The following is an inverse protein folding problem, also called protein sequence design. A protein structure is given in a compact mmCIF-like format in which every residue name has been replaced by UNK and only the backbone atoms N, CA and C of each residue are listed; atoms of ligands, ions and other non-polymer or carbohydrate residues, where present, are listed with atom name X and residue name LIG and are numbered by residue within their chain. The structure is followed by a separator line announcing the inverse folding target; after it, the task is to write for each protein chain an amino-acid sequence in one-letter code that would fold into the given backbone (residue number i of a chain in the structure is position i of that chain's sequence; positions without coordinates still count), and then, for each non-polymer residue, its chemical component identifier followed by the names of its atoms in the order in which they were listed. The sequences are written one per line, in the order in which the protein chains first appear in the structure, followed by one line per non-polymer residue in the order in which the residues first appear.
data_IF_474659030587
#
_entry.id   IF_474659030587
#
_cell.length_a   1.000
_cell.length_b   1.000
_cell.length_c   1.000
_cell.angle_alpha   90.00
_cell.angle_beta   90.00
_cell.angle_gamma   90.00
#
_symmetry.space_group_name_H-M   'P 1'
#
loop_
_entity.id
_entity.type
_entity.pdbx_description
1 polymer ?
#
# COMPACT_ATOMS: atom_id res chain seq x y z
N UNK A 1 5.64 11.16 -16.71
CA UNK A 1 6.43 12.48 -15.88
C UNK A 1 5.33 11.53 -14.75
N UNK A 2 4.05 12.36 -14.16
CA UNK A 2 3.22 12.04 -13.05
C UNK A 2 3.61 10.69 -12.29
N UNK A 3 3.57 9.76 -13.01
CA UNK A 3 3.45 8.02 -12.27
C UNK A 3 5.17 8.24 -11.83
N UNK A 4 5.80 8.48 -13.14
CA UNK A 4 7.42 8.61 -12.41
C UNK A 4 7.90 8.71 -10.71
N UNK A 5 7.18 9.54 -10.53
CA UNK A 5 7.28 10.44 -9.21
C UNK A 5 6.76 9.49 -7.75
N UNK A 6 6.00 8.86 -8.23
CA UNK A 6 5.66 7.98 -7.04
C UNK A 6 7.01 6.96 -6.90
N UNK A 7 6.75 6.33 -5.70
CA UNK A 7 7.02 5.12 -5.34
C UNK A 7 6.94 3.96 -5.54
N UNK A 8 7.91 3.29 -5.81
CA UNK A 8 7.83 1.65 -6.81
C UNK A 8 8.02 0.56 -6.07
N UNK A 9 6.82 0.38 -5.62
CA UNK A 9 6.62 -0.75 -4.08
C UNK A 9 7.65 -2.52 -4.79
N UNK A 10 8.54 -2.13 -3.60
CA UNK A 10 9.74 -3.57 -3.72
C UNK A 10 10.61 -2.97 -4.23
N UNK A 11 10.82 -1.55 -4.59
CA UNK A 11 11.75 -1.13 -5.44
C UNK A 11 12.40 0.23 -4.90
N UNK A 12 11.77 1.16 -4.59
CA UNK A 12 12.67 2.26 -3.86
C UNK A 12 11.24 3.09 -3.26
N UNK A 13 11.98 4.38 -2.78
CA UNK A 13 11.33 5.21 -2.31
C UNK A 13 10.85 5.12 -0.52
N UNK A 14 9.90 5.45 -0.15
CA UNK A 14 9.04 4.93 1.12
C UNK A 14 8.13 3.36 0.85
N UNK A 15 8.74 2.74 -0.33
CA UNK A 15 7.68 1.39 -0.64
C UNK A 15 8.43 -0.08 -0.45
N UNK A 16 10.35 0.83 -0.48
CA UNK A 16 11.27 -0.49 -0.96
C UNK A 16 11.36 -0.99 -0.41
N UNK A 17 10.91 -1.41 0.83
CA UNK A 17 11.13 -2.54 1.63
C UNK A 17 9.74 -3.45 2.52
N UNK A 18 8.85 -3.15 1.09
CA UNK A 18 7.87 -3.70 1.53
C UNK A 18 6.77 -4.67 0.27
N UNK A 19 6.46 -5.46 1.09
CA UNK A 19 5.58 -6.87 -0.04
C UNK A 19 6.88 -7.06 -1.53
N UNK A 20 8.38 -7.22 -0.92
CA UNK A 20 9.56 -7.79 -1.69
C UNK A 20 9.24 -8.92 -2.23
N UNK A 21 8.21 -9.99 -1.75
CA UNK A 21 8.35 -11.05 -2.01
C UNK A 21 7.11 -11.59 -3.14
N UNK A 22 6.56 -10.68 -3.74
CA UNK A 22 5.37 -11.22 -4.51
C UNK A 22 5.35 -10.24 -5.95
N UNK A 23 4.39 -10.91 -6.90
CA UNK A 23 4.39 -10.48 -7.99
C UNK A 23 4.15 -9.04 -8.05
N UNK A 24 3.84 -8.48 -7.54
CA UNK A 24 3.64 -6.96 -7.80
C UNK A 24 4.97 -6.32 -7.54
N UNK A 25 6.44 -6.67 -7.22
CA UNK A 25 7.06 -6.14 -7.41
C UNK A 25 7.43 -5.40 -8.61
N UNK A 26 8.05 -4.00 -8.46
CA UNK A 26 7.92 -2.82 -9.53
C UNK A 26 6.31 -2.51 -10.32
N UNK A 27 5.42 -3.11 -10.09
CA UNK A 27 4.21 -2.86 -10.61
C UNK A 27 3.03 -1.79 -10.37
N UNK A 28 3.38 -1.64 -8.72
CA UNK A 28 2.45 -0.77 -7.93
C UNK A 28 3.23 0.91 -8.01
N UNK A 29 2.80 1.89 -8.13
CA UNK A 29 3.19 3.14 -8.08
C UNK A 29 2.25 3.99 -7.15
N UNK A 30 3.21 4.02 -5.94
CA UNK A 30 2.14 4.65 -5.05
C UNK A 30 2.49 5.62 -4.15
N UNK A 31 2.13 6.40 -3.81
CA UNK A 31 2.25 7.37 -2.52
C UNK A 31 1.65 6.87 -1.24
N UNK A 32 2.60 6.65 -0.17
CA UNK A 32 1.67 6.69 1.16
C UNK A 32 1.21 7.83 1.84
N UNK A 33 0.11 7.28 2.37
CA UNK A 33 -0.29 8.64 3.94
C UNK A 33 -0.33 7.51 4.89
N UNK A 34 0.48 8.23 6.04
CA UNK A 34 0.58 7.38 7.45
C UNK A 34 0.48 8.45 8.62
N UNK A 35 -0.78 8.36 9.20
CA UNK A 35 -1.37 9.26 10.42
C UNK A 35 -1.05 8.02 11.44
N UNK A 36 -0.60 8.39 12.52
CA UNK A 36 -0.27 7.48 14.05
C UNK A 36 -0.65 8.92 15.27
N UNK A 37 -1.38 8.46 15.92
CA UNK A 37 -1.41 9.10 17.36
C UNK A 37 -1.38 8.28 18.36
N UNK A 38 -0.77 8.91 19.30
CA UNK A 38 -1.08 8.74 20.61
C UNK A 38 -1.85 9.17 21.73
N UNK A 39 -2.36 7.94 22.68
CA UNK A 39 -3.48 8.46 23.49
C UNK A 39 -2.61 8.55 24.99
N UNK A 40 -2.30 9.27 25.47
CA UNK A 40 -1.74 9.65 26.55
C UNK A 40 -2.75 9.08 28.21
N UNK A 41 -3.99 8.77 27.74
CA UNK A 41 -4.85 8.40 28.98
C UNK A 41 -5.02 6.77 29.13
N UNK A 42 -4.42 6.15 28.08
CA UNK A 42 -4.44 4.78 27.79
C UNK A 42 -3.16 4.40 27.55
N UNK A 43 -1.84 5.17 27.35
CA UNK A 43 -0.67 4.55 26.91
C UNK A 43 -0.64 4.30 25.81
N UNK A 44 -1.24 4.28 24.90
CA UNK A 44 -1.45 3.40 23.39
C UNK A 44 -1.26 4.32 22.53
N UNK A 45 -0.13 3.32 21.34
CA UNK A 45 -0.86 4.27 19.82
C UNK A 45 -2.00 3.31 19.43
N UNK A 46 -2.49 4.39 18.38
CA UNK A 46 -3.68 3.94 17.45
C UNK A 46 -2.84 4.58 16.23
N UNK A 47 -3.52 3.68 14.71
CA UNK A 47 -3.59 4.52 13.46
C UNK A 47 -4.52 4.97 13.79
N UNK A 48 -4.41 6.15 12.98
CA UNK A 48 -5.71 6.95 12.46
C UNK A 48 -5.60 6.30 11.06
N UNK A 49 -4.56 6.42 10.21
CA UNK A 49 -4.83 6.04 8.70
C UNK A 49 -3.35 5.07 8.39
N UNK A 50 -3.48 4.19 7.49
CA UNK A 50 -2.32 3.80 6.31
C UNK A 50 -3.07 3.90 5.42
N UNK A 51 -2.12 4.41 4.25
CA UNK A 51 -2.63 4.80 2.74
C UNK A 51 -2.06 4.52 1.71
N UNK A 52 -2.43 3.99 0.56
CA UNK A 52 -1.48 3.75 -0.72
C UNK A 52 -2.64 4.35 -2.14
N UNK A 53 -2.35 5.44 -2.34
CA UNK A 53 -2.90 6.11 -3.36
C UNK A 53 -1.72 5.93 -4.62
N UNK A 54 -2.40 5.78 -5.89
CA UNK A 54 -1.70 5.66 -7.64
C UNK A 54 -2.21 5.09 -8.36
N UNK A 55 -0.92 4.07 -8.37
CA UNK A 55 -1.53 3.20 -9.99
C UNK A 55 -0.81 1.97 -9.58
N UNK A 56 -1.92 0.79 -10.26
CA UNK A 56 -1.18 -0.74 -10.78
C UNK A 56 -1.08 -0.61 -12.14
N UNK A 57 -0.12 -1.29 -12.82
CA UNK A 57 0.26 -1.77 -13.90
C UNK A 57 -0.15 -3.37 -13.78
N UNK A 58 -1.19 -3.10 -14.34
CA UNK A 58 -1.86 -4.55 -14.47
C UNK A 58 -1.24 -5.77 -15.09
N UNK A 59 -1.38 -6.94 -15.51
CA UNK A 59 -0.89 -8.38 -16.34
C UNK A 59 -1.06 -7.71 -17.67
N UNK A 60 -2.21 -6.89 -17.94
CA UNK A 60 -2.74 -6.63 -19.39
C UNK A 60 -1.70 -5.55 -19.92
N UNK A 61 -1.15 -4.59 -18.82
CA UNK A 61 0.27 -3.31 -19.27
C UNK A 61 -0.88 -1.86 -19.19
N UNK A 62 -2.55 -2.51 -18.78
CA UNK A 62 -3.37 -1.00 -18.52
C UNK A 62 -2.55 -0.63 -17.38
N UNK A 63 -2.72 0.46 -17.02
CA UNK A 63 -2.73 1.45 -15.84
C UNK A 63 -4.18 1.27 -15.14
N UNK A 64 -4.53 0.80 -13.84
CA UNK A 64 -5.40 1.30 -13.23
C UNK A 64 -5.08 2.37 -11.79
N UNK A 65 -5.82 3.41 -11.57
CA UNK A 65 -6.18 4.12 -10.58
C UNK A 65 -6.36 2.96 -9.57
N UNK A 66 -5.54 3.59 -8.61
CA UNK A 66 -6.45 2.70 -7.41
C UNK A 66 -6.25 4.23 -6.02
N UNK A 67 -7.30 3.34 -4.80
CA UNK A 67 -6.59 3.74 -3.29
C UNK A 67 -7.15 2.89 -2.63
N UNK A 68 -6.09 2.32 -1.60
CA UNK A 68 -6.00 1.69 -0.51
C UNK A 68 -6.00 2.37 1.14
N UNK A 69 -6.77 2.18 1.78
CA UNK A 69 -6.82 2.82 3.27
C UNK A 69 -7.35 2.04 4.36
N UNK A 70 -7.12 2.03 5.23
CA UNK A 70 -7.10 1.25 6.36
C UNK A 70 -6.98 2.17 7.61
N UNK A 71 -7.58 2.12 8.50
CA UNK A 71 -7.48 3.26 9.29
C UNK A 71 -8.69 2.60 10.61
N UNK A 72 -8.35 2.95 12.24
CA UNK A 72 -8.72 2.52 12.77
C UNK A 72 -8.12 1.82 13.86
N UNK A 73 -6.00 1.16 13.39
CA UNK A 73 -5.70 -0.19 14.46
C UNK A 73 -5.25 0.20 15.65
N UNK A 74 -5.05 -0.82 16.30
CA UNK A 74 -4.52 -0.93 17.63
C UNK A 74 -3.71 -1.14 17.39
N UNK A 75 -2.63 -0.52 18.03
CA UNK A 75 -1.08 -0.75 17.78
C UNK A 75 -0.17 -0.40 19.17
N UNK A 76 0.25 -1.33 19.74
CA UNK A 76 0.99 -1.79 21.40
C UNK A 76 2.13 -0.90 21.12
N UNK A 77 3.00 -1.20 19.93
CA UNK A 77 4.42 -0.24 20.22
C UNK A 77 4.14 0.77 18.92
N UNK A 78 4.61 1.99 18.21
CA UNK A 78 5.06 2.87 17.72
C UNK A 78 5.53 1.46 16.09
N UNK A 79 6.37 0.74 16.00
CA UNK A 79 7.19 -0.04 15.45
C UNK A 79 5.97 -0.73 14.57
N UNK A 80 4.68 -1.33 15.34
CA UNK A 80 3.51 -1.98 14.70
C UNK A 80 3.47 -1.40 13.31
N UNK A 81 3.49 0.00 13.16
CA UNK A 81 3.34 0.58 11.66
C UNK A 81 4.04 0.28 10.44
N UNK A 82 5.25 -0.32 10.84
CA UNK A 82 5.77 -1.59 9.86
C UNK A 82 4.96 -2.57 9.25
N UNK A 83 4.73 -2.98 10.69
CA UNK A 83 3.59 -4.29 10.23
C UNK A 83 2.47 -4.20 9.57
N UNK A 84 1.76 -2.89 10.12
CA UNK A 84 0.49 -2.82 9.07
C UNK A 84 0.73 -2.14 7.59
N UNK A 85 2.09 -1.45 7.21
CA UNK A 85 2.29 -1.04 6.34
C UNK A 85 2.60 -2.20 5.08
N UNK A 86 3.63 -3.25 5.50
CA UNK A 86 4.09 -4.67 5.45
C UNK A 86 2.04 -5.32 4.79
N UNK A 87 1.44 -5.15 5.53
CA UNK A 87 -0.13 -5.85 5.19
C UNK A 87 -0.44 -5.14 4.23
N UNK A 88 -0.85 -4.15 3.95
CA UNK A 88 -1.26 -2.91 3.02
C UNK A 88 -0.83 -2.82 1.54
N UNK A 89 0.95 -3.31 2.06
CA UNK A 89 1.69 -3.38 0.49
C UNK A 89 1.16 -5.04 -0.30
N UNK A 90 1.13 -5.91 1.04
CA UNK A 90 0.77 -7.14 0.60
C UNK A 90 -0.85 -7.07 -0.04
N UNK A 91 -1.48 -6.20 0.52
CA UNK A 91 -3.12 -6.19 0.10
C UNK A 91 -2.90 -5.37 -1.85
N UNK A 92 -1.96 -5.12 -1.98
CA UNK A 92 -1.52 -4.01 -3.35
C UNK A 92 -1.28 -4.90 -4.37
N UNK A 93 -0.22 -6.34 -3.58
CA UNK A 93 -0.10 -7.45 -4.60
C UNK A 93 -1.56 -8.25 -4.92
N UNK A 94 -2.28 -8.04 -3.93
CA UNK A 94 -3.62 -9.36 -4.09
C UNK A 94 -4.38 -8.30 -5.53
N UNK A 95 -4.64 -7.01 -4.79
CA UNK A 95 -5.31 -6.01 -6.29
C UNK A 95 -4.34 -6.39 -7.71
N UNK A 96 -2.99 -6.67 -7.47
CA UNK A 96 -2.27 -6.61 -8.75
C UNK A 96 -2.58 -8.09 -9.64
N UNK A 97 -2.85 -8.97 -8.22
CA UNK A 97 -2.89 -10.33 -8.90
C UNK A 97 -4.73 -10.46 -9.87
N UNK A 98 -5.42 -9.86 -9.19
CA UNK A 98 -6.81 -9.82 -9.54
C UNK A 98 -6.85 -8.63 -11.22
N UNK A 99 -6.09 -8.28 -11.89
CA UNK A 99 -5.97 -7.62 -12.52
C UNK A 99 -5.63 -8.55 -13.94
N UNK A 100 -5.34 -10.33 -13.71
CA UNK A 100 -5.23 -11.11 -15.00
C UNK A 100 -6.73 -11.01 -15.13
N UNK A 101 -8.52 -11.25 -14.84
CA UNK A 101 -10.07 -10.97 -14.73
C UNK A 101 -10.27 -10.36 -15.96
N UNK A 102 -9.04 -9.45 -16.78
CA UNK A 102 -9.88 -8.33 -17.98
C UNK A 102 -10.34 -9.43 -18.94
N UNK A 103 -11.75 -10.38 -18.75
CA UNK A 103 -12.85 -10.46 -20.01
C UNK A 103 -13.54 -9.27 -19.00
N UNK A 104 -13.88 -8.36 -20.31
CA UNK A 104 -14.58 -7.48 -20.24
C UNK A 104 -16.17 -7.79 -19.80
N UNK A 105 -16.46 -7.20 -18.70
CA UNK A 105 -17.98 -6.85 -19.12
C UNK A 105 -18.40 -6.35 -20.02
N UNK A 106 -18.82 -7.47 -21.28
CA UNK A 106 -19.25 -7.17 -22.49
C UNK A 106 -20.83 -7.57 -21.83
#
# INVERSE_FOLDING_TARGET
HYIDDLPILGVDGSLEDFAKNTAAVGKVFAKPGTGVAYNVATGKFFLITQALGGYIKGKNGHFYAYMLAVNNGEMPAIDDVFTIFEDVSQLSSMIYDSTENGKGIE
#
